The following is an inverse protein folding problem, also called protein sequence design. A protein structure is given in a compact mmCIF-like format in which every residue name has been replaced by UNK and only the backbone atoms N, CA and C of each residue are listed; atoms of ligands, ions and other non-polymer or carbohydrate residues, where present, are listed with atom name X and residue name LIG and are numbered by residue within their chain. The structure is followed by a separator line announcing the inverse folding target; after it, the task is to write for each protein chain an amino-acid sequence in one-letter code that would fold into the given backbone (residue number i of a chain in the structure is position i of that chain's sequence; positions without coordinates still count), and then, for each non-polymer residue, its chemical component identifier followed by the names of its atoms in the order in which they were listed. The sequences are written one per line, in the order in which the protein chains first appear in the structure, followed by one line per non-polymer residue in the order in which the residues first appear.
data_IF_072462477953
#
_entry.id   IF_072462477953
#
_cell.length_a   1.000
_cell.length_b   1.000
_cell.length_c   1.000
_cell.angle_alpha   90.00
_cell.angle_beta   90.00
_cell.angle_gamma   90.00
#
_symmetry.space_group_name_H-M   'P 1'
#
loop_
_entity.id
_entity.type
_entity.pdbx_description
1 polymer ?
#
# COMPACT_ATOMS: atom_id res chain seq x y z
N UNK A 1 8.87 -29.13 16.08
CA UNK A 1 9.98 -28.42 16.28
C UNK A 1 10.58 -28.20 17.39
N UNK A 2 11.93 -28.44 17.76
CA UNK A 2 12.47 -28.13 18.70
C UNK A 2 12.70 -26.56 19.53
N UNK A 3 12.70 -26.22 19.91
CA UNK A 3 13.32 -24.61 20.60
C UNK A 3 14.45 -24.13 20.47
N UNK A 4 15.35 -25.48 20.39
CA UNK A 4 16.92 -24.98 20.24
C UNK A 4 17.23 -24.63 18.62
N UNK A 5 16.45 -25.55 17.91
CA UNK A 5 16.29 -25.29 16.39
C UNK A 5 16.04 -24.33 15.92
N UNK A 6 14.57 -23.67 16.64
CA UNK A 6 14.17 -22.11 16.00
C UNK A 6 15.01 -20.89 16.61
N UNK A 7 16.04 -21.74 17.86
CA UNK A 7 16.57 -20.20 18.26
C UNK A 7 18.17 -20.01 17.33
N UNK A 8 18.90 -21.54 17.15
CA UNK A 8 19.79 -22.03 16.22
C UNK A 8 19.49 -21.03 14.73
N UNK A 9 18.34 -21.46 14.41
CA UNK A 9 18.18 -20.90 12.67
C UNK A 9 17.96 -19.58 12.80
N UNK A 10 17.02 -18.71 14.01
CA UNK A 10 16.83 -17.17 14.07
C UNK A 10 18.62 -16.85 14.10
N UNK A 11 19.25 -17.22 14.47
CA UNK A 11 20.57 -16.86 15.10
C UNK A 11 21.80 -16.77 14.09
N UNK A 12 21.41 -17.72 13.40
CA UNK A 12 22.14 -17.65 11.62
C UNK A 12 21.49 -17.22 10.91
N UNK A 13 20.00 -16.59 10.69
CA UNK A 13 19.35 -15.70 9.80
C UNK A 13 20.01 -14.28 10.17
N UNK A 14 19.60 -14.05 11.55
CA UNK A 14 20.09 -12.53 12.18
C UNK A 14 21.65 -12.53 11.57
N UNK A 15 22.51 -13.33 11.52
CA UNK A 15 24.00 -13.21 11.12
C UNK A 15 24.03 -12.97 9.69
N UNK A 16 23.36 -13.84 9.14
CA UNK A 16 23.26 -13.42 7.19
C UNK A 16 22.62 -12.21 6.88
N UNK A 17 21.78 -11.57 7.88
CA UNK A 17 21.13 -10.53 7.59
C UNK A 17 21.85 -9.41 7.98
N UNK A 18 22.72 -9.35 9.03
CA UNK A 18 23.99 -8.40 9.17
C UNK A 18 25.08 -8.34 8.26
N UNK A 19 25.46 -9.59 7.31
CA UNK A 19 26.36 -9.44 6.37
C UNK A 19 25.85 -9.20 5.16
N UNK A 20 24.66 -9.15 4.81
CA UNK A 20 24.13 -8.64 3.58
C UNK A 20 23.97 -7.13 3.76
N UNK A 21 23.77 -6.36 4.93
CA UNK A 21 23.24 -5.31 5.16
C UNK A 21 24.69 -4.28 5.25
N UNK A 22 25.59 -5.30 5.52
CA UNK A 22 27.11 -4.52 5.09
C UNK A 22 27.61 -4.04 3.72
N UNK A 23 27.01 -4.94 2.87
CA UNK A 23 27.43 -5.32 1.75
C UNK A 23 26.56 -4.20 0.86
N UNK A 24 24.86 -4.09 0.54
CA UNK A 24 24.38 -4.05 -0.09
C UNK A 24 23.16 -3.47 0.17
N UNK A 25 22.81 -2.76 1.76
CA UNK A 25 21.71 -1.89 2.00
C UNK A 25 21.98 -1.20 3.12
N UNK A 26 21.90 -0.02 2.94
CA UNK A 26 21.66 1.08 4.18
C UNK A 26 20.82 1.04 5.13
N UNK A 27 21.68 0.53 6.32
CA UNK A 27 21.18 0.41 7.41
C UNK A 27 20.44 0.94 8.40
N UNK A 28 20.09 2.48 7.46
CA UNK A 28 19.46 3.71 8.22
C UNK A 28 17.94 3.08 8.59
N UNK A 29 17.55 3.81 9.84
CA UNK A 29 16.24 3.52 10.48
C UNK A 29 15.37 3.93 9.77
N UNK A 30 15.26 4.94 8.61
CA UNK A 30 14.50 4.85 6.92
C UNK A 30 14.72 4.08 6.17
N UNK A 31 14.35 2.66 6.34
CA UNK A 31 14.62 1.64 5.38
C UNK A 31 13.87 1.42 4.42
N UNK A 32 14.24 1.88 2.96
CA UNK A 32 13.05 1.76 1.74
C UNK A 32 11.91 0.65 1.93
N UNK A 33 12.35 -0.53 2.82
CA UNK A 33 11.50 -1.67 3.06
C UNK A 33 10.49 -1.13 3.69
N UNK A 34 10.49 0.02 4.87
CA UNK A 34 9.26 0.51 5.24
C UNK A 34 8.35 1.46 4.43
N UNK A 35 9.19 1.90 3.83
CA UNK A 35 8.14 3.06 3.08
C UNK A 35 7.58 2.31 1.95
N UNK A 36 8.34 1.32 0.95
CA UNK A 36 7.10 -0.12 0.45
C UNK A 36 6.30 -0.44 1.16
N UNK A 37 6.52 -1.50 2.52
CA UNK A 37 5.46 -1.49 3.10
C UNK A 37 4.29 -1.05 3.59
N UNK A 38 4.09 0.00 3.62
CA UNK A 38 3.52 0.55 4.34
C UNK A 38 2.39 1.81 2.95
N UNK A 39 3.29 2.02 1.62
CA UNK A 39 2.87 2.30 0.45
C UNK A 39 2.06 1.10 -0.03
N UNK A 40 2.17 -0.22 0.07
CA UNK A 40 1.52 -1.13 -0.24
C UNK A 40 0.60 -1.52 0.65
N UNK A 41 0.24 -0.97 1.90
CA UNK A 41 -0.91 -0.74 2.84
C UNK A 41 -1.91 0.34 2.48
N UNK A 42 -1.45 1.33 2.51
CA UNK A 42 -1.66 2.80 1.68
C UNK A 42 -2.69 2.44 0.62
N UNK A 43 -2.61 1.50 -0.58
CA UNK A 43 -3.30 1.08 -1.87
C UNK A 43 -3.88 0.32 -1.48
N UNK A 44 -3.52 -0.53 -0.35
CA UNK A 44 -4.86 -1.66 -0.11
C UNK A 44 -6.11 -0.74 0.28
N UNK A 45 -5.77 -0.02 1.51
CA UNK A 45 -6.74 0.57 2.54
C UNK A 45 -7.77 1.57 1.16
N UNK A 46 -7.04 2.48 0.43
CA UNK A 46 -7.60 3.41 -0.81
C UNK A 46 -8.65 2.52 -1.50
N UNK A 47 -8.22 1.41 -1.89
CA UNK A 47 -8.70 0.40 -2.82
C UNK A 47 -10.00 -0.04 -2.11
N UNK A 48 -9.86 -0.18 -0.96
CA UNK A 48 -11.29 -1.01 -0.12
C UNK A 48 -12.34 0.46 0.12
N UNK A 49 -11.85 1.47 0.56
CA UNK A 49 -12.75 2.70 0.80
C UNK A 49 -13.42 3.10 -1.00
N UNK A 50 -12.00 3.22 -1.71
CA UNK A 50 -13.06 3.49 -3.72
C UNK A 50 -13.80 2.46 -3.90
N UNK A 51 -13.67 1.30 -3.81
CA UNK A 51 -13.95 0.12 -4.41
C UNK A 51 -15.04 -1.08 -3.58
N UNK A 52 -15.60 -0.39 -2.90
CA UNK A 52 -16.25 -1.78 -1.84
C UNK A 52 -16.31 -3.03 -2.37
N UNK A 53 -16.59 -2.58 -3.25
CA UNK A 53 -17.46 -4.53 -3.93
C UNK A 53 -16.12 -5.00 -3.89
N UNK A 54 -14.83 -4.72 -4.24
CA UNK A 54 -13.46 -5.72 -4.06
C UNK A 54 -13.01 -5.82 -2.37
N UNK A 55 -13.82 -5.52 -1.52
CA UNK A 55 -13.49 -5.74 -0.43
C UNK A 55 -14.61 -7.17 0.15
N UNK A 56 -13.56 -8.23 0.64
CA UNK A 56 -14.30 -8.89 1.01
C UNK A 56 -14.50 -9.17 2.74
N UNK A 57 -14.98 -7.62 3.00
CA UNK A 57 -15.14 -7.17 4.54
C UNK A 57 -16.87 -7.07 4.16
N UNK A 58 -17.69 -7.83 4.76
CA UNK A 58 -19.04 -7.63 4.91
C UNK A 58 -20.08 -6.47 5.74
N UNK A 59 -19.26 -5.24 6.52
CA UNK A 59 -18.84 -4.32 7.62
C UNK A 59 -17.51 -3.11 7.73
N UNK A 60 -17.39 -2.52 6.50
CA UNK A 60 -16.17 -1.74 6.86
C UNK A 60 -16.71 -0.21 6.80
N UNK A 61 -16.67 0.29 8.02
CA UNK A 61 -16.33 1.59 8.51
C UNK A 61 -15.93 2.42 7.92
N UNK A 62 -16.51 3.19 7.07
CA UNK A 62 -15.82 3.99 6.06
C UNK A 62 -14.91 5.22 6.39
N UNK A 63 -15.75 5.38 7.78
CA UNK A 63 -14.45 6.26 8.64
C UNK A 63 -13.52 6.00 9.07
N UNK A 64 -13.23 4.36 9.84
CA UNK A 64 -11.93 3.71 10.21
C UNK A 64 -11.13 3.90 9.19
N UNK A 65 -11.76 3.20 8.04
CA UNK A 65 -10.66 3.07 6.58
C UNK A 65 -10.58 4.36 6.57
N UNK A 66 -10.76 5.62 6.12
CA UNK A 66 -10.61 6.64 5.86
C UNK A 66 -9.45 6.96 6.93
N UNK A 67 -9.53 7.12 8.26
CA UNK A 67 -8.86 7.67 9.56
C UNK A 67 -7.67 6.77 9.28
N UNK A 68 -7.75 5.49 8.64
CA UNK A 68 -6.32 4.63 9.01
C UNK A 68 -5.55 4.74 7.78
N UNK A 69 -6.42 5.32 6.81
CA UNK A 69 -5.40 5.72 5.44
C UNK A 69 -4.65 6.97 5.54
N UNK A 70 -5.00 7.99 6.18
CA UNK A 70 -4.86 9.52 6.91
C UNK A 70 -3.57 9.44 7.74
N UNK A 71 -3.62 8.28 8.59
CA UNK A 71 -2.49 7.79 9.80
C UNK A 71 -1.38 7.36 8.93
N UNK A 72 -1.50 6.59 7.71
CA UNK A 72 -0.76 5.74 6.96
C UNK A 72 -0.08 6.99 6.02
N UNK A 73 -1.06 7.51 5.61
CA UNK A 73 -0.29 8.57 4.37
C UNK A 73 0.87 9.48 5.10
N UNK A 74 0.25 10.48 6.48
CA UNK A 74 1.02 11.39 7.14
C UNK A 74 2.43 10.73 7.67
N UNK A 75 2.26 9.31 7.93
CA UNK A 75 3.80 8.63 8.36
C UNK A 75 4.30 8.98 7.12
N UNK A 76 3.94 8.11 6.25
CA UNK A 76 4.70 7.94 4.91
C UNK A 76 5.36 9.42 4.43
N UNK A 77 4.34 10.40 4.58
CA UNK A 77 4.69 12.00 4.42
C UNK A 77 6.61 12.19 5.15
N UNK A 78 6.41 11.66 6.08
CA UNK A 78 7.20 12.23 7.27
C UNK A 78 8.50 11.37 7.05
N UNK A 79 8.29 9.91 6.82
CA UNK A 79 9.75 8.79 6.36
C UNK A 79 10.15 9.59 4.93
N UNK A 80 9.30 10.38 4.39
CA UNK A 80 10.32 10.49 3.05
C UNK A 80 10.46 11.77 3.02
N UNK A 81 9.92 12.93 3.70
CA UNK A 81 10.08 14.13 3.63
C UNK A 81 10.39 14.30 5.06
N UNK A 82 11.36 14.58 5.41
CA UNK A 82 12.15 14.23 7.29
C UNK A 82 11.81 16.24 7.62
N UNK A 83 11.87 17.21 6.79
CA UNK A 83 12.03 18.40 7.05
C UNK A 83 10.81 18.75 7.12
N UNK A 84 9.51 18.26 6.69
CA UNK A 84 8.50 18.92 6.49
C UNK A 84 7.33 19.11 7.95
N UNK A 85 6.53 19.97 8.22
CA UNK A 85 6.54 20.24 9.54
C UNK A 85 4.54 19.73 9.39
N UNK A 86 4.01 20.19 10.65
CA UNK A 86 2.51 19.70 11.10
C UNK A 86 2.00 19.94 9.98
N UNK A 87 1.95 21.21 9.42
CA UNK A 87 0.58 22.35 8.70
C UNK A 87 1.10 21.74 7.61
N UNK A 88 2.24 21.76 7.01
CA UNK A 88 2.64 21.03 5.56
C UNK A 88 2.52 19.42 5.42
N UNK A 89 2.72 19.13 6.41
CA UNK A 89 1.89 17.28 6.38
C UNK A 89 0.44 17.44 6.07
N UNK A 90 -0.20 17.96 6.82
CA UNK A 90 -1.44 17.92 6.87
C UNK A 90 -2.44 18.70 5.28
N UNK A 91 -1.67 19.35 5.28
CA UNK A 91 -2.17 20.17 4.03
C UNK A 91 -1.69 18.99 2.59
N UNK A 92 -0.85 18.63 2.28
CA UNK A 92 -0.44 17.53 1.28
C UNK A 92 -1.06 16.46 1.60
N UNK A 93 -1.59 16.16 2.73
CA UNK A 93 -2.72 15.06 2.88
C UNK A 93 -3.74 15.39 2.84
N UNK A 94 -4.27 16.79 3.11
CA UNK A 94 -5.53 16.90 2.65
C UNK A 94 -6.00 17.47 1.06
N UNK A 95 -4.25 17.65 0.58
CA UNK A 95 -4.70 17.54 -1.04
C UNK A 95 -4.87 16.44 -1.98
N UNK A 96 -4.11 15.13 -0.98
CA UNK A 96 -4.42 13.91 -1.98
C UNK A 96 -5.43 13.51 -1.44
N UNK A 97 -6.06 13.33 -0.58
CA UNK A 97 -7.60 13.17 -0.28
C UNK A 97 -8.50 13.50 -1.28
N UNK A 98 -8.09 14.77 -1.68
CA UNK A 98 -9.42 15.89 -1.93
C UNK A 98 -9.31 14.99 -3.57
N UNK A 99 -8.16 14.60 -4.08
CA UNK A 99 -7.94 14.42 -5.23
C UNK A 99 -8.49 12.72 -6.04
N UNK A 100 -8.73 11.79 -4.20
CA UNK A 100 -9.29 10.48 -4.62
C UNK A 100 -10.38 10.49 -5.25
N UNK A 101 -11.53 11.23 -5.02
CA UNK A 101 -12.95 10.91 -6.07
C UNK A 101 -12.76 11.25 -7.43
N UNK A 102 -11.75 12.01 -7.92
CA UNK A 102 -11.21 12.38 -9.07
C UNK A 102 -10.52 10.87 -9.91
N UNK A 103 -9.84 10.49 -9.30
CA UNK A 103 -8.71 9.62 -9.92
C UNK A 103 -9.44 8.01 -9.50
N UNK A 104 -10.75 7.78 -8.55
CA UNK A 104 -12.11 6.84 -8.69
C UNK A 104 -12.49 6.82 -9.88
N UNK A 105 -12.97 7.88 -9.91
CA UNK A 105 -14.03 8.25 -11.39
C UNK A 105 -13.03 7.89 -12.45
N UNK A 106 -12.04 8.27 -12.68
CA UNK A 106 -11.38 7.54 -13.41
C UNK A 106 -10.52 5.99 -13.96
N UNK A 107 -10.53 5.50 -12.75
CA UNK A 107 -10.25 3.96 -12.68
C UNK A 107 -10.99 3.35 -13.17
N UNK A 108 -12.76 4.07 -13.01
CA UNK A 108 -14.03 3.03 -13.31
C UNK A 108 -14.10 3.24 -14.65
N UNK A 109 -13.63 4.37 -15.44
CA UNK A 109 -13.25 4.45 -17.23
C UNK A 109 -12.43 3.53 -17.60
N UNK A 110 -11.15 3.24 -17.06
CA UNK A 110 -10.20 2.66 -17.36
C UNK A 110 -10.32 0.56 -17.11
N UNK A 111 -11.22 0.90 -15.85
CA UNK A 111 -11.49 -0.64 -16.16
C UNK A 111 -12.55 -1.20 -17.02
N UNK A 112 -13.85 -0.08 -17.09
CA UNK A 112 -14.38 -0.50 -18.26
C UNK A 112 -13.65 -0.53 -19.65
N UNK A 113 -12.60 0.49 -20.33
CA UNK A 113 -11.82 0.44 -21.25
C UNK A 113 -11.40 -0.96 -21.18
N UNK A 114 -10.89 -1.43 -20.56
CA UNK A 114 -9.84 -2.85 -20.29
C UNK A 114 -11.25 -4.08 -20.43
N UNK A 115 -12.54 -3.85 -20.20
CA UNK A 115 -13.66 -4.75 -20.46
C UNK A 115 -14.14 -4.60 -21.54
N UNK A 116 -14.46 -3.46 -21.86
CA UNK A 116 -14.65 -3.12 -23.72
C UNK A 116 -13.87 -4.01 -24.76
N UNK A 117 -12.40 -3.72 -24.38
CA UNK A 117 -10.95 -3.97 -25.14
C UNK A 117 -10.70 -5.33 -25.55
N UNK A 118 -11.17 -6.08 -24.25
CA UNK A 118 -10.46 -7.17 -24.23
C UNK A 118 -11.72 -8.85 -24.43
N UNK A 119 -11.67 -8.81 -25.19
CA UNK A 119 -12.71 -9.92 -26.00
C UNK A 119 -12.46 -11.51 -24.76
N UNK A 120 -11.53 -11.62 -24.51
CA UNK A 120 -11.21 -12.74 -23.32
C UNK A 120 -11.93 -12.33 -21.71
N UNK A 121 -11.87 -11.30 -21.83
CA UNK A 121 -12.62 -10.34 -20.37
C UNK A 121 -13.83 -11.04 -19.88
N UNK A 122 -14.12 -11.69 -18.89
CA UNK A 122 -15.43 -12.51 -19.09
C UNK A 122 -16.37 -11.69 -17.73
N UNK A 123 -16.00 -10.99 -17.08
CA UNK A 123 -16.67 -9.57 -16.08
C UNK A 123 -15.46 -8.91 -16.00
N UNK A 124 -16.26 -7.87 -15.34
CA UNK A 124 -15.37 -6.37 -14.79
C UNK A 124 -14.66 -6.58 -13.41
N UNK A 125 -15.17 -7.55 -12.90
CA UNK A 125 -14.61 -8.22 -11.59
C UNK A 125 -13.09 -8.48 -11.80
N UNK A 126 -13.91 -9.17 -12.54
CA UNK A 126 -12.07 -10.19 -13.29
C UNK A 126 -10.97 -8.98 -13.86
N UNK A 127 -11.23 -7.92 -14.07
CA UNK A 127 -10.45 -6.85 -14.77
C UNK A 127 -9.93 -6.30 -13.11
N UNK A 128 -10.85 -6.14 -12.56
CA UNK A 128 -10.35 -5.44 -10.95
C UNK A 128 -9.31 -6.02 -10.13
N UNK A 129 -9.88 -7.84 -9.94
CA UNK A 129 -8.71 -8.57 -9.20
C UNK A 129 -7.58 -8.89 -9.52
N UNK A 130 -7.84 -8.98 -11.63
CA UNK A 130 -6.81 -10.25 -11.65
C UNK A 130 -5.54 -9.80 -12.71
N UNK A 131 -6.12 -7.90 -13.53
CA UNK A 131 -5.05 -7.78 -14.38
C UNK A 131 -4.13 -7.04 -13.83
N UNK A 132 -3.21 -7.67 -14.40
CA UNK A 132 -1.78 -7.15 -13.85
C UNK A 132 -1.98 -5.11 -14.22
N UNK A 133 -2.71 -4.56 -15.46
CA UNK A 133 -2.75 -3.62 -15.81
C UNK A 133 -3.50 -2.63 -15.00
N UNK A 134 -4.77 -3.04 -14.23
CA UNK A 134 -5.58 -2.52 -13.14
C UNK A 134 -4.54 -2.07 -12.20
N UNK A 135 -3.46 -3.07 -11.80
CA UNK A 135 -2.69 -2.72 -10.10
C UNK A 135 -1.65 -2.23 -10.52
N UNK A 136 -1.26 -1.78 -12.12
CA UNK A 136 0.11 -0.70 -12.13
C UNK A 136 0.29 0.35 -11.67
#
# INVERSE_FOLDING_TARGET
MNKDFRNEKSNTIKYIYKEIAKTHCSSKPHSLGNVKRKTIELIHLIRRTICPQLSQDDKIDGLESLSKTIKILERLIRDILPHVNEEEVSKITTEFLNELPAVAKKLVLDVRAAYEGDPAAQSIEEIMIAYPAYEA
#
